data_IF_079750406219
#
_entry.id   IF_079750406219
#
_cell.length_a   1.000
_cell.length_b   1.000
_cell.length_c   1.000
_cell.angle_alpha   90.00
_cell.angle_beta   90.00
_cell.angle_gamma   90.00
#
_symmetry.space_group_name_H-M   'P 1'
#
loop_
_entity.id
_entity.type
_entity.pdbx_description
1 polymer ?
#
# COMPACT_ATOMS: atom_id res chain seq x y z
N UNK A 1 18.54 5.40 -17.98
CA UNK A 1 17.55 4.95 -18.07
C UNK A 1 16.86 5.39 -16.25
N UNK A 2 15.67 5.91 -15.91
CA UNK A 2 15.52 6.95 -14.62
C UNK A 2 14.47 6.14 -14.14
N UNK A 3 13.71 6.46 -13.32
CA UNK A 3 12.49 6.13 -12.10
C UNK A 3 11.45 7.42 -11.85
N UNK A 4 10.90 6.91 -11.97
CA UNK A 4 9.74 7.97 -11.54
C UNK A 4 8.92 7.21 -10.51
N UNK A 5 8.17 7.64 -9.66
CA UNK A 5 7.30 7.03 -8.49
C UNK A 5 6.65 7.97 -8.08
N UNK A 6 4.89 7.38 -8.20
CA UNK A 6 3.99 8.31 -7.50
C UNK A 6 2.85 7.85 -6.47
N UNK A 7 3.18 8.05 -5.82
CA UNK A 7 2.80 7.61 -4.66
C UNK A 7 3.12 6.03 -3.53
N UNK A 8 4.44 6.14 -3.84
CA UNK A 8 4.67 4.74 -3.72
C UNK A 8 4.26 4.40 -2.14
N UNK A 9 4.22 3.16 -2.22
CA UNK A 9 4.04 2.35 -0.56
C UNK A 9 5.70 2.51 -0.31
N UNK A 10 6.40 3.28 0.71
CA UNK A 10 7.12 3.33 1.24
C UNK A 10 7.16 3.36 2.94
N UNK A 11 6.32 3.67 3.12
CA UNK A 11 5.26 3.96 4.38
C UNK A 11 3.98 3.65 4.58
N UNK A 12 3.17 3.75 6.40
CA UNK A 12 1.93 3.98 6.13
C UNK A 12 1.50 5.42 7.87
N UNK A 13 0.52 6.08 6.91
CA UNK A 13 0.23 7.51 7.62
C UNK A 13 -0.01 6.93 9.04
N UNK A 14 -0.36 5.79 9.72
CA UNK A 14 -0.82 4.81 10.86
C UNK A 14 -0.06 4.05 10.93
N UNK A 15 0.71 3.98 11.88
CA UNK A 15 1.71 2.70 12.29
C UNK A 15 0.69 2.02 12.98
N UNK A 16 0.40 0.71 12.42
CA UNK A 16 -0.56 -0.28 12.97
C UNK A 16 0.20 -1.25 14.40
N UNK A 17 -0.60 -1.18 15.65
CA UNK A 17 -0.03 -1.53 16.72
C UNK A 17 0.38 -2.88 16.78
N UNK A 18 1.12 -3.36 17.51
CA UNK A 18 2.39 -4.43 17.47
C UNK A 18 1.72 -5.81 17.43
N UNK A 19 0.20 -5.52 18.25
CA UNK A 19 -0.70 -6.59 18.15
C UNK A 19 -1.45 -7.21 17.11
N UNK A 20 -1.79 -5.84 16.48
CA UNK A 20 -2.16 -6.51 14.98
C UNK A 20 -1.62 -6.76 13.80
N UNK A 21 -0.07 -6.27 13.82
CA UNK A 21 1.10 -6.86 12.83
C UNK A 21 1.07 -8.50 13.43
N UNK A 22 1.28 -8.79 14.76
CA UNK A 22 1.06 -10.19 15.07
C UNK A 22 0.59 -10.98 15.02
N UNK A 23 -0.80 -10.12 15.02
CA UNK A 23 -2.64 -10.83 14.63
C UNK A 23 -2.38 -11.73 12.66
N UNK A 24 -1.89 -10.38 12.21
CA UNK A 24 -1.82 -10.58 10.61
C UNK A 24 -0.90 -11.48 10.42
N UNK A 25 -0.09 -11.48 10.83
CA UNK A 25 1.35 -12.47 10.93
C UNK A 25 0.61 -13.64 11.15
N UNK A 26 0.04 -14.29 11.89
CA UNK A 26 -0.36 -15.51 12.42
C UNK A 26 -1.34 -15.87 11.52
N UNK A 27 -2.57 -14.66 10.63
CA UNK A 27 -3.67 -15.21 9.77
C UNK A 27 -2.76 -15.25 8.38
N UNK A 28 -1.72 -14.71 8.55
CA UNK A 28 -0.98 -14.76 7.10
C UNK A 28 -0.34 -15.86 6.88
N UNK A 29 0.16 -17.11 7.80
CA UNK A 29 0.16 -18.33 8.07
C UNK A 29 -1.21 -19.56 7.79
N UNK A 30 -1.69 -19.56 8.99
CA UNK A 30 -2.84 -20.29 8.84
C UNK A 30 -4.25 -20.24 8.01
N UNK A 31 -4.38 -18.96 7.58
CA UNK A 31 -5.54 -18.57 6.83
C UNK A 31 -5.32 -17.68 5.75
N UNK A 32 -4.39 -18.03 5.19
CA UNK A 32 -3.55 -16.57 4.09
C UNK A 32 -4.62 -15.38 3.24
N UNK A 33 -5.92 -16.29 2.96
CA UNK A 33 -7.05 -15.86 2.26
C UNK A 33 -7.92 -14.85 2.68
N UNK A 34 -7.99 -15.07 4.02
CA UNK A 34 -8.94 -14.00 4.98
C UNK A 34 -8.93 -12.63 4.73
N UNK A 35 -9.48 -12.01 4.20
CA UNK A 35 -9.81 -10.41 3.96
C UNK A 35 -9.42 -9.83 5.35
N UNK A 36 -8.35 -9.15 5.26
CA UNK A 36 -7.80 -8.74 6.20
C UNK A 36 -7.66 -6.93 6.13
N UNK A 37 -7.62 -6.27 5.27
CA UNK A 37 -7.36 -4.69 4.93
C UNK A 37 -8.26 -3.99 4.33
N UNK A 38 -9.68 -3.08 4.25
CA UNK A 38 -10.29 -2.35 2.80
C UNK A 38 -9.32 -1.27 2.87
N UNK A 39 -9.79 -1.34 1.88
CA UNK A 39 -9.22 0.28 0.79
C UNK A 39 -10.38 1.27 0.90
N UNK A 40 -10.51 2.44 1.58
CA UNK A 40 -11.46 3.39 1.29
C UNK A 40 -10.94 4.02 -0.33
N UNK A 41 -12.18 3.63 -1.39
CA UNK A 41 -12.03 4.71 -2.62
C UNK A 41 -11.74 5.62 -2.61
N UNK A 42 -12.61 6.15 -1.78
CA UNK A 42 -12.69 7.81 -1.75
C UNK A 42 -11.37 8.61 -1.59
N UNK A 43 -10.02 7.74 -1.22
CA UNK A 43 -8.98 7.93 -0.67
C UNK A 43 -7.94 7.80 -2.11
N UNK A 44 -8.30 7.53 -3.50
CA UNK A 44 -7.66 7.62 -4.45
C UNK A 44 -7.49 8.77 -4.89
N UNK A 45 -8.25 9.62 -4.82
CA UNK A 45 -8.36 10.62 -5.57
C UNK A 45 -9.88 11.96 -4.92
N UNK A 46 -8.90 12.90 -4.92
CA UNK A 46 -9.72 14.44 -4.64
C UNK A 46 -10.99 14.54 -5.44
N UNK A 47 -10.69 13.70 -6.61
CA UNK A 47 -11.48 14.45 -7.51
C UNK A 47 -12.90 13.11 -7.86
N UNK A 48 -14.02 13.34 -7.77
CA UNK A 48 -15.19 12.33 -7.87
C UNK A 48 -15.38 11.96 -9.04
N UNK A 49 -14.98 12.55 -10.09
CA UNK A 49 -15.06 11.72 -11.48
C UNK A 49 -14.40 10.67 -11.50
N UNK A 50 -12.69 10.50 -11.23
CA UNK A 50 -11.76 9.77 -10.65
C UNK A 50 -12.41 8.52 -10.11
N UNK A 51 -12.39 8.93 -8.56
CA UNK A 51 -13.19 7.75 -7.89
C UNK A 51 -14.42 7.10 -8.21
N UNK A 52 -15.09 7.65 -8.98
CA UNK A 52 -16.71 7.03 -9.81
C UNK A 52 -15.80 6.28 -10.83
N UNK A 53 -14.82 6.54 -11.59
CA UNK A 53 -14.14 5.64 -13.03
C UNK A 53 -13.38 4.92 -11.99
N UNK A 54 -12.79 4.74 -11.29
CA UNK A 54 -12.17 3.92 -10.70
C UNK A 54 -13.23 2.93 -9.52
N UNK A 55 -14.03 2.99 -9.32
CA UNK A 55 -15.27 2.36 -8.81
C UNK A 55 -15.95 1.24 -9.94
N UNK A 56 -15.92 2.29 -11.39
CA UNK A 56 -16.88 1.41 -12.06
C UNK A 56 -16.49 0.66 -12.84
N UNK A 57 -14.89 0.29 -12.68
CA UNK A 57 -14.00 -0.01 -13.65
C UNK A 57 -14.11 -1.49 -13.50
N UNK A 58 -14.65 -2.44 -13.79
CA UNK A 58 -14.39 -4.16 -13.36
C UNK A 58 -13.12 -4.84 -13.36
N UNK A 59 -11.89 -4.11 -13.92
CA UNK A 59 -10.51 -4.61 -13.85
C UNK A 59 -10.46 -4.58 -12.50
N UNK A 60 -10.79 -3.56 -11.53
CA UNK A 60 -10.41 -3.29 -10.34
C UNK A 60 -10.86 -4.12 -9.25
N UNK A 61 -10.13 -4.76 -8.74
CA UNK A 61 -10.39 -5.63 -7.21
C UNK A 61 -11.03 -4.48 -5.81
N UNK A 62 -11.90 -4.35 -5.82
CA UNK A 62 -12.53 -3.52 -4.69
C UNK A 62 -13.07 -4.75 -3.07
N UNK A 63 -13.00 -5.67 -3.28
CA UNK A 63 -12.34 -6.50 -2.26
C UNK A 63 -11.68 -6.51 -1.04
N UNK A 64 -11.56 -6.65 0.53
CA UNK A 64 -10.47 -6.06 1.01
C UNK A 64 -9.15 -7.51 0.71
N UNK A 65 -7.67 -6.74 0.68
CA UNK A 65 -6.80 -7.71 0.74
C UNK A 65 -6.36 -8.70 1.96
N UNK A 66 -6.20 -9.73 0.93
CA UNK A 66 -5.84 -10.90 1.51
C UNK A 66 -4.62 -10.89 2.67
N UNK A 67 -4.86 -11.33 4.55
CA UNK A 67 -3.65 -11.40 5.12
C UNK A 67 -2.72 -11.62 4.94
N UNK A 68 -2.21 -12.47 3.81
CA UNK A 68 -0.95 -13.16 3.38
C UNK A 68 -0.02 -11.58 2.55
N UNK A 69 -1.39 -11.14 1.81
CA UNK A 69 -0.70 -9.84 0.81
C UNK A 69 -0.56 -8.75 1.90
N UNK A 70 -1.17 -8.34 2.76
CA UNK A 70 -1.08 -7.22 3.82
C UNK A 70 0.14 -7.56 3.95
N UNK A 71 0.88 -8.79 5.13
CA UNK A 71 2.18 -9.24 5.40
C UNK A 71 3.13 -8.52 4.70
N UNK A 72 3.52 -9.17 3.24
CA UNK A 72 3.90 -9.52 2.26
C UNK A 72 4.30 -7.78 1.99
N UNK A 73 3.52 -7.09 1.61
CA UNK A 73 3.36 -5.91 1.50
C UNK A 73 4.05 -5.08 2.69
N UNK A 74 4.32 -5.09 3.94
CA UNK A 74 5.02 -4.95 4.82
C UNK A 74 6.64 -5.23 5.27
N UNK A 75 6.52 -6.44 4.61
CA UNK A 75 7.99 -7.07 4.41
C UNK A 75 8.41 -6.35 3.44
N UNK A 76 7.98 -6.52 2.30
CA UNK A 76 8.71 -5.91 0.96
C UNK A 76 9.07 -4.28 1.29
N UNK A 77 8.27 -3.17 2.04
CA UNK A 77 8.13 -2.15 1.78
C UNK A 77 9.78 -2.01 2.89
N UNK A 78 9.69 -3.00 3.79
CA UNK A 78 10.57 -2.57 4.82
C UNK A 78 12.32 -2.81 4.45
N UNK A 79 11.89 -3.75 3.11
CA UNK A 79 13.53 -4.53 2.65
C UNK A 79 13.82 -3.01 1.87
N UNK A 80 12.95 -2.84 0.86
CA UNK A 80 12.89 -1.32 -0.11
C UNK A 80 13.66 -0.57 1.18
N UNK A 81 13.30 -0.43 1.71
CA UNK A 81 13.99 1.25 2.42
C UNK A 81 14.74 0.91 2.85
N UNK A 82 15.51 -0.51 3.49
CA UNK A 82 16.60 -0.86 4.18
C UNK A 82 17.79 -0.75 2.88
N UNK A 83 17.60 -1.13 1.47
CA UNK A 83 18.37 -1.56 0.03
C UNK A 83 18.09 0.00 -0.46
N UNK A 84 17.49 0.92 -0.19
CA UNK A 84 17.07 2.65 -1.02
C UNK A 84 18.33 2.96 -1.01
N UNK A 85 19.54 2.87 -0.02
CA UNK A 85 20.78 3.80 -0.26
C UNK A 85 21.26 3.39 -1.52
N UNK A 86 21.13 1.94 -2.26
CA UNK A 86 21.92 1.13 -2.98
C UNK A 86 21.34 1.61 -4.75
N UNK A 87 20.40 2.29 -4.58
CA UNK A 87 19.77 2.79 -6.27
C UNK A 87 20.64 3.55 -6.58
N UNK A 88 20.98 3.75 -7.88
CA UNK A 88 22.15 4.39 -8.64
C UNK A 88 21.41 5.14 -9.62
N UNK A 89 20.05 4.65 -10.48
CA UNK A 89 19.67 5.34 -11.10
C UNK A 89 19.04 6.94 -10.90
N UNK A 90 19.12 7.79 -11.63
CA UNK A 90 17.89 8.88 -10.95
C UNK A 90 16.64 9.06 -11.08
N UNK A 91 16.52 9.25 -9.46
CA UNK A 91 14.88 8.99 -9.66
C UNK A 91 14.27 9.86 -8.74
N UNK A 92 12.76 10.40 -9.51
CA UNK A 92 12.01 11.73 -9.76
C UNK A 92 10.47 11.16 -8.65
N UNK A 93 10.51 11.34 -7.27
CA UNK A 93 9.18 11.16 -6.57
C UNK A 93 8.49 12.26 -6.24
N UNK A 94 7.32 11.70 -6.25
CA UNK A 94 6.06 12.47 -6.12
C UNK A 94 5.23 11.70 -5.60
N UNK A 95 5.00 12.88 -4.04
CA UNK A 95 3.80 12.07 -3.15
C UNK A 95 2.90 13.48 -2.85
N UNK A 96 1.91 13.09 -2.84
CA UNK A 96 1.16 14.04 -1.70
C UNK A 96 0.62 14.31 -0.39
N UNK A 97 0.69 15.62 -0.21
CA UNK A 97 1.02 15.79 1.34
C UNK A 97 0.01 15.21 2.35
N UNK A 98 -1.38 14.74 1.75
CA UNK A 98 -2.64 14.80 2.07
C UNK A 98 -3.08 13.22 1.58
N UNK A 99 -1.83 12.01 1.45
CA UNK A 99 -1.86 10.82 0.81
C UNK A 99 -2.56 10.07 2.04
N UNK A 100 -3.85 9.27 2.18
CA UNK A 100 -4.20 8.59 3.20
C UNK A 100 -3.80 7.27 2.91
N UNK A 101 -3.44 6.83 1.41
CA UNK A 101 -2.87 5.21 1.68
C UNK A 101 -1.38 5.02 1.83
N UNK A 102 -0.46 5.90 1.21
CA UNK A 102 0.69 5.85 1.29
C UNK A 102 1.65 6.85 2.19
N UNK A 103 2.62 6.99 2.90
CA UNK A 103 3.28 7.66 3.04
C UNK A 103 5.23 7.43 2.85
N UNK A 104 5.82 8.59 2.69
CA UNK A 104 7.26 8.37 2.13
C UNK A 104 8.36 9.21 3.36
#
# INVERSE_FOLDING_TARGET
AGLILTGPLLGQPEAPSRLQVMLLRVLSVLAPKVKAIEIDASAVSRDPAVVSDYIADPLVHHDNIPARMVVSLFDETAQVMNEASSLQLPVLLLHGAEDKLTSV
#
